data_IF_085028055857
#
_entry.id   IF_085028055857
#
_cell.length_a   1.000
_cell.length_b   1.000
_cell.length_c   1.000
_cell.angle_alpha   90.00
_cell.angle_beta   90.00
_cell.angle_gamma   90.00
#
_symmetry.space_group_name_H-M   'P 1'
#
loop_
_entity.id
_entity.type
_entity.pdbx_description
1 polymer ?
#
# COMPACT_ATOMS: atom_id res chain seq x y z
N UNK A 1 -9.28 7.04 1.39
CA UNK A 1 -10.04 7.03 -0.17
C UNK A 1 -8.62 7.20 -1.03
N UNK A 2 -7.77 6.70 -1.73
CA UNK A 2 -7.07 6.78 -2.95
C UNK A 2 -7.35 8.01 -3.58
N UNK A 3 -6.25 7.93 -4.93
CA UNK A 3 -5.91 9.09 -5.63
C UNK A 3 -7.10 8.48 -6.76
N UNK A 4 -7.56 8.98 -7.63
CA UNK A 4 -7.91 8.65 -9.08
C UNK A 4 -6.68 8.88 -9.96
N UNK A 5 -6.57 7.55 -10.49
CA UNK A 5 -5.25 7.71 -11.75
C UNK A 5 -5.47 8.55 -12.57
N UNK A 6 -4.68 9.61 -13.43
CA UNK A 6 -4.88 10.44 -14.55
C UNK A 6 -3.57 10.64 -15.04
N UNK A 7 -3.10 9.40 -15.05
CA UNK A 7 -1.89 9.14 -16.13
C UNK A 7 -0.62 9.38 -15.12
N UNK A 8 -0.49 9.60 -14.00
CA UNK A 8 0.63 9.70 -13.09
C UNK A 8 1.17 10.92 -13.18
N UNK A 9 0.89 11.91 -13.95
CA UNK A 9 1.17 13.61 -14.11
C UNK A 9 1.11 14.61 -12.61
N UNK A 10 -0.02 14.31 -12.19
CA UNK A 10 -0.70 14.76 -10.99
C UNK A 10 0.00 14.36 -9.53
N UNK A 11 0.99 13.94 -9.80
CA UNK A 11 1.35 13.73 -8.04
C UNK A 11 0.80 12.43 -7.69
N UNK A 12 0.08 11.76 -8.21
CA UNK A 12 -0.47 10.42 -7.45
C UNK A 12 -0.30 9.54 -6.82
N UNK A 13 1.25 8.83 -7.47
CA UNK A 13 2.31 8.32 -6.64
C UNK A 13 2.30 8.76 -5.05
N UNK A 14 2.33 9.98 -5.07
CA UNK A 14 2.99 10.53 -3.66
C UNK A 14 1.44 10.62 -3.15
N UNK A 15 0.18 11.02 -3.93
CA UNK A 15 -1.01 10.43 -2.93
C UNK A 15 -1.31 9.51 -2.36
N UNK A 16 -0.81 8.28 -3.32
CA UNK A 16 -1.22 7.09 -2.91
C UNK A 16 -0.16 6.44 -1.99
N UNK A 17 1.05 6.93 -1.76
CA UNK A 17 1.99 6.52 -0.29
C UNK A 17 1.80 7.12 0.26
N UNK A 18 1.41 8.65 0.65
CA UNK A 18 0.55 9.32 2.10
C UNK A 18 -0.93 8.81 2.38
N UNK A 19 -1.90 7.97 1.48
CA UNK A 19 -2.58 7.25 1.98
C UNK A 19 -1.71 6.06 2.88
N UNK A 20 -1.05 5.11 2.53
CA UNK A 20 -0.92 4.04 3.18
C UNK A 20 -0.22 4.41 4.38
N UNK A 21 0.68 5.64 4.12
CA UNK A 21 1.50 6.62 5.32
C UNK A 21 0.59 6.45 6.46
N UNK A 22 -0.19 7.78 6.04
CA UNK A 22 -0.85 8.28 7.07
C UNK A 22 -2.09 7.15 7.84
N UNK A 23 -2.02 6.47 7.45
CA UNK A 23 -3.24 4.87 7.77
C UNK A 23 -2.19 4.17 9.02
N UNK A 24 -0.95 3.94 8.58
CA UNK A 24 -0.21 3.43 9.26
C UNK A 24 0.50 3.96 10.67
N UNK A 25 0.48 5.08 10.14
CA UNK A 25 0.60 5.72 11.13
C UNK A 25 -0.44 5.93 12.28
N UNK A 26 -2.06 6.20 12.17
CA UNK A 26 -2.80 5.72 12.92
C UNK A 26 -2.86 4.57 13.70
N UNK A 27 -2.57 3.78 12.81
CA UNK A 27 -2.57 2.04 13.93
C UNK A 27 -1.45 2.11 14.59
N UNK A 28 -0.55 2.49 14.21
CA UNK A 28 0.72 3.03 14.96
C UNK A 28 0.07 3.36 16.18
N UNK A 29 -0.02 4.38 16.10
CA UNK A 29 -0.27 5.83 17.67
C UNK A 29 -1.67 5.12 18.15
N UNK A 30 -2.53 4.27 17.80
CA UNK A 30 -3.66 3.77 18.79
C UNK A 30 -3.14 2.38 18.88
N UNK A 31 -1.53 1.92 18.80
CA UNK A 31 -1.00 0.49 19.01
C UNK A 31 -2.00 -0.26 18.60
N UNK A 32 -2.65 -0.38 17.50
CA UNK A 32 -3.08 -1.80 16.66
C UNK A 32 -2.42 -2.67 16.93
N UNK A 33 -2.38 -4.07 16.52
CA UNK A 33 -2.10 -5.16 16.28
C UNK A 33 -1.41 -6.07 15.72
N UNK A 34 -2.38 -5.19 14.43
CA UNK A 34 -2.21 -5.76 13.31
C UNK A 34 -2.65 -4.42 12.00
N UNK A 35 -2.64 -4.39 10.92
CA UNK A 35 -3.73 -3.59 9.83
C UNK A 35 -3.50 -4.83 8.67
N UNK A 36 -4.71 -4.52 8.00
CA UNK A 36 -4.92 -5.20 6.30
C UNK A 36 -5.53 -3.84 5.68
N UNK A 37 -4.90 -3.97 4.74
CA UNK A 37 -4.73 -3.26 3.05
C UNK A 37 -5.89 -3.49 2.13
N UNK A 38 -7.11 -3.24 1.95
CA UNK A 38 -7.22 -3.64 0.41
C UNK A 38 -6.23 -2.78 -0.73
N UNK A 39 -6.60 -3.28 -2.04
CA UNK A 39 -6.03 -2.70 -3.35
C UNK A 39 -6.29 -1.64 -3.24
N UNK A 40 -5.47 0.02 -3.22
CA UNK A 40 -6.18 1.16 -3.02
C UNK A 40 -6.26 1.69 -4.41
N UNK A 41 -7.11 2.29 -4.95
CA UNK A 41 -7.00 3.27 -6.28
C UNK A 41 -7.01 2.08 -7.14
N UNK A 42 -7.05 0.85 -7.63
CA UNK A 42 -6.63 -0.23 -8.64
C UNK A 42 -7.77 -0.89 -9.26
N UNK A 43 -9.37 -0.43 -8.45
CA UNK A 43 -10.74 -0.69 -8.93
C UNK A 43 -11.30 0.38 -9.79
N UNK A 44 -12.27 1.46 -9.59
CA UNK A 44 -12.80 2.06 -10.40
C UNK A 44 -11.57 3.38 -10.23
N UNK A 45 -10.71 3.33 -9.83
CA UNK A 45 -10.24 4.81 -9.55
C UNK A 45 -8.98 4.46 -10.88
N UNK A 46 -8.40 3.36 -11.61
CA UNK A 46 -7.80 2.82 -12.54
C UNK A 46 -6.44 2.82 -12.30
N UNK A 47 -6.33 3.24 -11.11
CA UNK A 47 -4.36 2.99 -10.49
C UNK A 47 -3.76 1.66 -11.58
N UNK A 48 -2.91 1.67 -12.02
CA UNK A 48 -2.33 0.53 -12.75
C UNK A 48 -1.85 -0.42 -11.38
N UNK A 49 -2.31 -1.50 -11.37
CA UNK A 49 -2.35 -2.62 -10.10
C UNK A 49 -0.31 -2.60 -9.94
N UNK A 50 0.51 -2.80 -10.34
CA UNK A 50 1.59 -3.22 -10.83
C UNK A 50 2.48 -1.71 -9.97
N UNK A 51 2.28 -0.59 -9.98
CA UNK A 51 2.70 0.56 -9.82
C UNK A 51 2.04 0.74 -8.65
N UNK A 52 0.96 0.73 -8.28
CA UNK A 52 -0.25 0.63 -7.00
C UNK A 52 0.73 -0.11 -5.81
N UNK A 53 1.25 -1.71 -6.40
CA UNK A 53 1.56 -2.54 -5.59
C UNK A 53 2.90 -1.95 -4.84
N UNK A 54 3.59 -1.69 -5.69
CA UNK A 54 5.23 -0.64 -5.49
C UNK A 54 5.13 0.01 -4.55
N UNK A 55 4.12 0.80 -4.85
CA UNK A 55 4.39 2.14 -3.86
C UNK A 55 3.74 1.65 -2.75
N UNK A 56 2.72 1.00 -2.68
CA UNK A 56 2.31 0.03 -1.00
C UNK A 56 3.30 -0.56 -0.72
N UNK A 57 3.95 -1.67 -1.45
CA UNK A 57 4.83 -2.39 -0.45
C UNK A 57 5.98 -1.03 -0.26
N UNK A 58 6.66 -0.78 -0.79
CA UNK A 58 7.90 0.29 -0.18
C UNK A 58 7.34 1.48 0.30
N UNK A 59 6.43 1.82 0.72
CA UNK A 59 5.83 2.73 1.25
C UNK A 59 5.88 1.82 2.84
N UNK A 60 4.86 0.62 3.18
CA UNK A 60 4.76 -0.33 4.34
C UNK A 60 6.28 -0.45 4.60
N UNK A 61 7.46 -1.11 4.22
CA UNK A 61 8.30 -1.19 4.45
C UNK A 61 9.41 -0.33 4.74
N UNK A 62 9.26 0.91 4.54
CA UNK A 62 9.83 2.30 4.49
C UNK A 62 9.35 2.52 5.89
N UNK A 63 8.23 2.63 6.55
CA UNK A 63 7.69 3.01 7.31
C UNK A 63 8.06 1.84 8.55
N UNK A 64 7.91 0.41 8.19
CA UNK A 64 8.42 -0.66 9.35
C UNK A 64 9.96 -0.20 9.75
N UNK A 65 10.79 0.40 8.78
CA UNK A 65 11.80 0.41 9.07
C UNK A 65 11.82 1.95 9.94
N UNK A 66 11.63 2.26 9.97
CA UNK A 66 11.69 4.29 10.53
C UNK A 66 11.08 4.01 11.67
N UNK A 67 10.11 3.06 12.14
CA UNK A 67 9.31 3.21 13.34
C UNK A 67 10.18 2.06 14.04
N UNK A 68 10.83 1.00 13.82
CA UNK A 68 11.17 -0.28 14.24
C UNK A 68 10.13 -0.96 14.59
N UNK A 69 8.72 -1.03 13.65
CA UNK A 69 7.91 -1.68 14.05
C UNK A 69 7.69 -3.31 13.93
N UNK A 70 7.19 -4.02 14.41
CA UNK A 70 7.06 -5.21 14.07
C UNK A 70 5.56 -5.59 14.00
N UNK A 71 4.65 -4.70 13.66
CA UNK A 71 3.08 -4.84 13.52
C UNK A 71 2.91 -5.75 12.33
N UNK A 72 2.14 -6.47 12.15
CA UNK A 72 1.80 -7.49 11.00
C UNK A 72 0.77 -6.46 10.15
N UNK A 73 1.79 -6.35 9.04
CA UNK A 73 0.66 -5.59 7.77
C UNK A 73 0.23 -6.62 7.13
N UNK A 74 -0.90 -6.88 6.32
CA UNK A 74 -1.59 -7.66 5.67
C UNK A 74 -2.41 -6.70 4.13
N UNK A 75 -2.00 -7.13 3.33
CA UNK A 75 -2.37 -7.11 1.71
C UNK A 75 -4.07 -7.72 1.25
N UNK A 76 -4.99 -7.29 1.22
CA UNK A 76 -6.03 -7.96 0.98
C UNK A 76 -5.82 -8.03 -0.71
N UNK A 77 -6.66 -9.30 -1.12
CA UNK A 77 -6.24 -9.14 -2.59
C UNK A 77 -7.34 -9.90 -3.37
N UNK A 78 -8.62 -9.43 -4.20
CA UNK A 78 -9.77 -10.02 -4.32
C UNK A 78 -9.03 -10.94 -5.50
N UNK A 79 -8.64 -10.14 -6.02
CA UNK A 79 -8.06 -10.97 -7.81
C UNK A 79 -7.06 -11.49 -7.87
N UNK A 80 -6.54 -12.63 -8.73
CA UNK A 80 -5.77 -13.80 -9.01
C UNK A 80 -4.49 -12.83 -9.23
N UNK A 81 -4.72 -11.97 -10.37
CA UNK A 81 -3.81 -11.23 -10.31
C UNK A 81 -2.90 -9.97 -9.81
N UNK A 82 -3.60 -9.73 -9.06
CA UNK A 82 -2.96 -8.69 -7.74
C UNK A 82 -2.61 -9.66 -6.86
N UNK A 83 -3.19 -10.56 -6.25
CA UNK A 83 -2.07 -11.53 -5.72
C UNK A 83 -1.01 -11.76 -5.95
N UNK A 84 -0.42 -12.19 -7.00
CA UNK A 84 0.50 -12.57 -7.88
C UNK A 84 1.48 -11.29 -7.95
N UNK A 85 1.13 -10.10 -8.24
CA UNK A 85 1.55 -9.02 -7.97
C UNK A 85 2.43 -8.72 -6.71
N UNK A 86 1.84 -8.79 -5.76
CA UNK A 86 2.10 -8.25 -3.97
C UNK A 86 2.91 -9.95 -3.64
N UNK A 87 2.60 -11.15 -4.10
CA UNK A 87 3.55 -12.37 -4.05
C UNK A 87 4.89 -12.05 -4.48
N UNK A 88 5.33 -11.48 -5.69
CA UNK A 88 6.38 -11.25 -6.18
C UNK A 88 6.90 -10.08 -5.52
N UNK A 89 6.61 -9.34 -5.15
CA UNK A 89 6.88 -8.08 -4.45
C UNK A 89 7.19 -8.19 -3.47
N UNK A 90 6.47 -9.25 -2.40
CA UNK A 90 7.24 -9.31 -0.82
C UNK A 90 8.24 -10.45 -0.90
N UNK A 91 8.22 -10.94 -1.82
CA UNK A 91 9.99 -12.07 -2.04
C UNK A 91 10.47 -11.78 -2.04
N UNK A 92 10.42 -10.60 -2.35
CA UNK A 92 12.17 -9.84 -2.90
C UNK A 92 12.25 -9.22 -1.85
N UNK A 93 13.68 -9.17 -1.37
CA UNK A 93 14.32 -8.48 -0.15
C UNK A 93 14.87 -6.93 -0.29
#
# INVERSE_FOLDING_TARGET
>A
VGPIWRGGGSGEAELLANCYRNTLQLAFDYACNSIAFPAISTGVYGYPKEDAAEIAVATVREFVLEQESDMPVLFCCFEAETRAIYNSLLSRD
#
